data_IF_190675805593
#
_entry.id   IF_190675805593
#
_cell.length_a   1.000
_cell.length_b   1.000
_cell.length_c   1.000
_cell.angle_alpha   90.00
_cell.angle_beta   90.00
_cell.angle_gamma   90.00
#
_symmetry.space_group_name_H-M   'P 1'
#
loop_
_entity.id
_entity.type
_entity.pdbx_description
1 polymer ?
#
# COMPACT_ATOMS: atom_id res chain seq x y z
N UNK A 1 4.30 23.23 14.87
CA UNK A 1 3.45 22.35 14.32
C UNK A 1 2.03 22.64 13.87
N UNK A 2 2.18 22.91 12.31
CA UNK A 2 1.07 23.66 12.06
C UNK A 2 -0.22 23.04 12.17
N UNK A 3 -1.42 24.02 12.04
CA UNK A 3 -2.85 23.43 12.64
C UNK A 3 -3.35 22.39 11.50
N UNK A 4 -2.95 20.80 11.84
CA UNK A 4 -3.52 19.53 11.01
C UNK A 4 -4.83 19.72 12.02
N UNK A 5 -6.08 19.73 11.23
CA UNK A 5 -6.97 19.33 11.56
C UNK A 5 -7.43 18.22 12.50
N UNK A 6 -6.99 16.73 11.97
CA UNK A 6 -7.28 15.31 12.71
C UNK A 6 -5.57 14.83 12.82
N UNK A 7 -4.97 13.74 13.26
CA UNK A 7 -4.74 12.65 13.22
C UNK A 7 -5.46 11.58 12.52
N UNK A 8 -4.82 10.63 11.72
CA UNK A 8 -5.48 9.51 11.52
C UNK A 8 -5.81 8.72 13.06
N UNK A 9 -7.02 8.35 12.76
CA UNK A 9 -7.81 7.11 13.63
C UNK A 9 -8.40 6.51 12.77
N UNK A 10 -8.70 4.78 13.08
CA UNK A 10 -9.56 4.00 12.47
C UNK A 10 -11.24 4.52 12.82
N UNK A 11 -11.31 5.24 13.90
CA UNK A 11 -12.75 6.33 14.23
C UNK A 11 -13.21 7.04 12.96
N UNK A 12 -12.37 7.62 12.33
CA UNK A 12 -12.50 8.97 11.26
C UNK A 12 -13.40 7.56 10.06
N UNK A 13 -13.08 6.31 9.83
CA UNK A 13 -13.86 5.49 8.99
C UNK A 13 -15.57 5.28 9.18
N UNK A 14 -16.13 5.69 10.50
CA UNK A 14 -17.14 5.65 10.53
C UNK A 14 -17.55 4.36 10.94
N UNK A 15 -18.83 4.31 11.19
CA UNK A 15 -19.91 2.92 11.02
C UNK A 15 -20.25 2.85 9.81
N UNK A 16 -19.50 2.14 8.32
CA UNK A 16 -19.86 1.75 7.71
C UNK A 16 -21.17 1.40 7.26
N UNK A 17 -21.62 -0.10 7.82
CA UNK A 17 -23.00 -0.50 7.99
C UNK A 17 -24.08 0.18 8.19
N UNK A 18 -23.73 1.18 9.17
CA UNK A 18 -24.86 2.01 9.48
C UNK A 18 -25.31 3.32 8.43
N UNK A 19 -23.98 3.99 8.15
CA UNK A 19 -23.85 4.81 6.77
C UNK A 19 -24.27 4.40 5.62
N UNK A 20 -24.03 3.42 4.88
CA UNK A 20 -24.18 2.96 3.78
C UNK A 20 -24.99 1.62 3.84
N UNK A 21 -26.05 1.54 4.31
CA UNK A 21 -27.33 0.02 4.44
C UNK A 21 -27.39 -0.45 3.29
N UNK A 22 -27.39 -0.13 2.10
CA UNK A 22 -27.69 -0.72 0.54
C UNK A 22 -26.77 -1.01 -0.22
N UNK A 23 -25.24 0.11 0.17
CA UNK A 23 -24.29 -0.22 -0.37
C UNK A 23 -23.41 -0.94 -0.06
N UNK A 24 -23.33 -1.08 0.98
CA UNK A 24 -22.26 -1.83 2.11
C UNK A 24 -20.63 -0.92 1.90
N UNK A 25 -20.29 -2.65 2.05
CA UNK A 25 -18.28 -2.26 1.97
C UNK A 25 -17.83 -1.88 0.61
N UNK A 26 -18.52 -2.19 -0.21
CA UNK A 26 -17.72 -2.37 -1.71
C UNK A 26 -18.14 -0.86 -2.64
N UNK A 27 -16.90 -0.48 -3.75
CA UNK A 27 -17.07 0.31 -4.39
C UNK A 27 -16.73 0.08 -5.77
N UNK A 28 -16.89 1.10 -6.73
CA UNK A 28 -15.76 0.56 -8.22
C UNK A 28 -14.41 0.89 -7.81
N UNK A 29 -13.36 0.46 -8.26
CA UNK A 29 -12.31 0.68 -9.21
C UNK A 29 -12.00 1.66 -9.20
N UNK A 30 -13.10 2.12 -10.41
CA UNK A 30 -13.05 3.29 -11.21
C UNK A 30 -13.36 4.57 -10.66
N UNK A 31 -14.06 5.08 -9.74
CA UNK A 31 -14.30 6.08 -8.91
C UNK A 31 -13.35 5.53 -7.65
N UNK A 32 -12.38 4.91 -7.21
CA UNK A 32 -11.08 4.67 -6.19
C UNK A 32 -10.06 5.58 -7.11
N UNK A 33 -10.14 5.26 -8.01
CA UNK A 33 -8.79 5.22 -8.81
C UNK A 33 -9.35 6.78 -9.25
N UNK A 34 -10.26 7.56 -9.48
CA UNK A 34 -10.40 8.76 -10.04
C UNK A 34 -10.45 9.46 -8.62
N UNK A 35 -10.49 9.02 -7.65
CA UNK A 35 -10.16 9.34 -6.01
C UNK A 35 -8.50 10.16 -6.12
N UNK A 36 -8.32 8.88 -6.26
CA UNK A 36 -6.83 8.67 -6.35
C UNK A 36 -5.69 9.50 -7.16
N UNK A 37 -6.55 9.41 -8.39
CA UNK A 37 -5.37 10.19 -9.46
C UNK A 37 -5.68 11.69 -9.36
N UNK A 38 -6.85 12.19 -9.19
CA UNK A 38 -7.45 13.47 -9.04
C UNK A 38 -6.76 14.09 -8.05
N UNK A 39 -6.45 13.19 -6.65
CA UNK A 39 -5.51 13.66 -5.53
C UNK A 39 -3.81 14.27 -6.11
N UNK A 40 -3.48 13.20 -6.60
CA UNK A 40 -2.25 13.16 -7.32
C UNK A 40 -2.14 14.73 -7.67
N UNK A 41 -2.95 14.39 -8.89
CA UNK A 41 -2.71 15.49 -10.59
C UNK A 41 -2.37 16.99 -9.55
N UNK A 42 -3.56 17.16 -8.62
CA UNK A 42 -4.07 18.47 -7.69
C UNK A 42 -2.83 18.65 -6.76
N UNK A 43 -2.29 17.92 -5.85
CA UNK A 43 -1.13 17.93 -5.19
C UNK A 43 0.19 18.48 -6.09
N UNK A 44 0.00 17.61 -7.28
CA UNK A 44 1.39 17.55 -8.04
C UNK A 44 1.31 18.79 -8.79
N UNK A 45 0.26 19.61 -8.83
CA UNK A 45 0.25 21.41 -9.07
C UNK A 45 0.90 22.01 -8.52
N UNK A 46 0.78 21.70 -6.99
CA UNK A 46 1.10 22.84 -5.59
C UNK A 46 2.32 22.57 -5.55
N UNK A 47 2.75 21.71 -5.03
CA UNK A 47 4.32 20.94 -4.89
C UNK A 47 5.01 20.40 -5.93
N UNK A 48 4.59 20.23 -6.92
CA UNK A 48 5.67 19.22 -8.29
C UNK A 48 5.50 17.61 -7.54
N UNK A 49 6.20 16.87 -8.62
CA UNK A 49 6.38 15.60 -8.74
C UNK A 49 7.21 14.71 -7.38
N UNK A 50 8.37 15.35 -6.87
CA UNK A 50 8.93 14.85 -6.02
C UNK A 50 8.40 14.84 -4.93
N UNK A 51 7.84 15.95 -4.53
CA UNK A 51 7.17 16.14 -3.40
C UNK A 51 6.10 15.45 -3.13
N UNK A 52 5.39 15.34 -4.20
CA UNK A 52 4.19 14.46 -4.17
C UNK A 52 4.26 13.21 -4.49
N UNK A 53 5.42 12.74 -5.17
CA UNK A 53 5.85 11.45 -4.67
C UNK A 53 6.12 10.88 -3.06
N UNK A 54 6.62 12.25 -2.47
CA UNK A 54 6.95 11.83 -0.84
C UNK A 54 6.03 11.84 -0.31
N UNK A 55 4.78 12.59 -0.44
CA UNK A 55 3.25 12.38 0.22
C UNK A 55 2.83 11.14 0.22
N UNK A 56 2.34 10.34 -1.89
CA UNK A 56 2.38 9.50 -1.66
C UNK A 56 2.74 7.89 -1.15
N UNK A 57 4.27 8.20 -0.31
CA UNK A 57 5.05 6.80 -0.12
C UNK A 57 4.53 7.23 1.39
N UNK A 58 5.15 8.71 2.12
CA UNK A 58 4.42 8.80 3.34
C UNK A 58 2.81 8.48 3.60
N UNK A 59 1.74 8.40 3.18
CA UNK A 59 0.37 8.23 3.51
C UNK A 59 0.28 7.09 3.28
N UNK A 60 1.28 6.01 2.61
CA UNK A 60 1.06 4.61 1.79
C UNK A 60 1.60 3.80 3.38
N UNK A 61 3.30 4.25 3.71
CA UNK A 61 3.40 4.19 4.88
C UNK A 61 2.91 4.13 6.06
N UNK A 62 1.79 5.12 6.41
CA UNK A 62 1.12 5.54 7.48
C UNK A 62 -0.16 4.33 7.04
N UNK A 63 -0.70 4.60 6.05
CA UNK A 63 -1.78 3.58 6.11
C UNK A 63 -1.02 1.81 6.31
N UNK A 64 0.11 1.26 5.26
CA UNK A 64 0.23 0.20 6.16
C UNK A 64 0.37 0.17 7.43
N UNK A 65 1.24 0.64 8.49
CA UNK A 65 1.59 0.81 9.47
C UNK A 65 0.35 0.38 10.47
N UNK A 66 -0.72 1.19 9.92
CA UNK A 66 -1.72 1.75 10.77
C UNK A 66 -3.19 -0.13 10.71
N UNK A 67 -2.55 -0.35 9.13
CA UNK A 67 -3.42 -2.28 8.46
C UNK A 67 -2.66 -3.01 9.59
N UNK A 68 -1.32 -2.83 9.39
CA UNK A 68 -0.73 -4.18 10.56
C UNK A 68 -1.16 -4.05 11.84
N UNK A 69 -0.71 -2.99 12.44
CA UNK A 69 -1.45 -2.93 13.87
C UNK A 69 -2.47 -3.55 14.13
N UNK A 70 -3.49 -3.26 13.02
CA UNK A 70 -4.84 -3.33 13.49
C UNK A 70 -5.31 -4.87 13.21
N UNK A 71 -5.03 -4.90 12.41
CA UNK A 71 -5.05 -6.62 11.67
C UNK A 71 -3.92 -7.50 12.19
N UNK A 72 -2.69 -7.55 12.92
CA UNK A 72 -1.63 -8.53 12.61
C UNK A 72 -1.24 -8.59 13.86
N UNK A 73 -1.48 -6.77 14.78
CA UNK A 73 -0.53 -7.14 15.88
C UNK A 73 -0.08 -8.13 17.06
N UNK A 74 -1.02 -9.37 16.58
CA UNK A 74 -0.71 -10.61 17.66
C UNK A 74 -0.03 -11.71 17.13
N UNK A 75 0.20 -11.41 15.63
CA UNK A 75 0.56 -12.39 14.61
C UNK A 75 2.33 -12.40 15.02
N UNK A 76 3.41 -13.55 15.46
CA UNK A 76 4.45 -13.76 15.59
C UNK A 76 5.32 -14.48 14.82
N UNK A 77 4.60 -15.19 13.97
CA UNK A 77 5.15 -16.32 12.76
C UNK A 77 5.16 -15.75 11.96
N UNK A 78 6.22 -15.46 10.67
CA UNK A 78 6.23 -15.05 9.92
C UNK A 78 5.30 -15.66 8.75
N UNK A 79 5.55 -17.17 8.53
CA UNK A 79 4.35 -17.78 7.69
C UNK A 79 3.38 -17.58 7.92
N UNK A 80 2.98 -17.12 9.20
CA UNK A 80 1.33 -17.05 9.42
C UNK A 80 1.20 -15.59 9.15
N UNK A 81 1.87 -14.76 9.47
CA UNK A 81 2.25 -13.56 8.73
C UNK A 81 1.47 -13.31 7.44
N UNK A 82 2.80 -13.83 6.70
CA UNK A 82 2.48 -13.60 4.95
C UNK A 82 1.55 -14.39 4.65
N UNK A 83 0.75 -15.42 4.91
CA UNK A 83 -0.30 -16.32 4.97
C UNK A 83 -1.41 -15.21 5.28
N UNK A 84 -1.34 -14.83 6.06
CA UNK A 84 -2.97 -14.10 6.59
C UNK A 84 -2.75 -12.44 5.83
N UNK A 85 -1.53 -12.23 5.54
CA UNK A 85 -1.44 -10.88 4.46
C UNK A 85 -1.96 -11.10 3.39
N UNK A 86 -1.65 -12.16 2.89
CA UNK A 86 -1.98 -12.79 1.50
C UNK A 86 -3.48 -12.94 1.17
N UNK A 87 -4.26 -13.55 2.39
CA UNK A 87 -5.29 -13.61 2.61
C UNK A 87 -6.68 -12.27 2.30
N UNK A 88 -5.96 -11.28 3.69
CA UNK A 88 -6.56 -10.31 4.08
C UNK A 88 -6.51 -9.23 2.74
N UNK A 89 -5.61 -8.99 2.14
CA UNK A 89 -5.27 -8.49 0.46
C UNK A 89 -6.09 -8.69 -0.05
N UNK A 90 -6.77 -10.36 -0.61
CA UNK A 90 -7.24 -10.77 -1.35
C UNK A 90 -8.50 -10.45 -1.09
N UNK A 91 -8.95 -10.65 0.17
CA UNK A 91 -10.17 -10.74 0.39
C UNK A 91 -10.58 -9.31 0.58
N UNK A 92 -9.89 -8.05 0.65
CA UNK A 92 -10.03 -6.49 0.71
C UNK A 92 -9.96 -6.21 -0.49
N UNK A 93 -9.74 -6.95 -1.43
CA UNK A 93 -9.83 -6.40 -3.18
C UNK A 93 -8.63 -5.57 -2.84
N UNK A 94 -7.69 -5.74 -2.55
CA UNK A 94 -6.46 -4.52 -2.38
C UNK A 94 -5.48 -5.51 -3.65
N UNK A 95 -5.25 -6.76 -3.62
CA UNK A 95 -4.38 -7.50 -4.67
C UNK A 95 -4.26 -8.42 -4.16
N UNK A 96 -3.55 -9.08 -5.25
CA UNK A 96 -3.06 -10.68 -4.73
C UNK A 96 -1.34 -10.46 -4.89
N UNK A 97 -0.88 -10.61 -3.54
CA UNK A 97 0.00 -10.77 -3.29
C UNK A 97 0.68 -12.43 -3.11
N UNK A 98 2.06 -12.28 -3.43
CA UNK A 98 2.77 -13.08 -3.11
C UNK A 98 4.35 -12.77 -2.95
N UNK A 99 5.12 -13.75 -2.33
CA UNK A 99 6.27 -13.73 -1.75
C UNK A 99 7.33 -14.66 -2.63
N UNK A 100 8.47 -14.08 -3.34
CA UNK A 100 9.31 -15.06 -4.59
C UNK A 100 9.99 -15.46 -3.31
N UNK A 101 10.89 -14.26 -2.19
CA UNK A 101 12.06 -14.64 -1.89
C UNK A 101 12.22 -13.84 -0.76
N UNK A 102 12.37 -14.81 0.35
CA UNK A 102 12.55 -13.88 1.91
C UNK A 102 13.05 -14.78 2.54
N UNK A 103 14.36 -13.62 2.85
CA UNK A 103 15.57 -13.72 3.47
C UNK A 103 15.87 -13.04 5.02
N UNK A 104 15.12 -13.58 6.31
CA UNK A 104 14.59 -12.58 7.37
C UNK A 104 15.76 -12.43 8.08
N UNK A 105 17.03 -13.04 7.86
CA UNK A 105 18.12 -12.84 8.66
C UNK A 105 18.78 -11.83 8.02
N UNK A 106 19.19 -11.78 6.45
CA UNK A 106 19.64 -10.68 5.65
C UNK A 106 18.98 -9.72 5.47
N UNK A 107 17.52 -9.66 5.95
CA UNK A 107 16.47 -8.55 6.00
C UNK A 107 16.01 -8.15 4.60
N UNK A 108 15.96 -9.23 3.24
CA UNK A 108 15.65 -8.91 2.01
C UNK A 108 14.52 -9.63 1.84
N UNK A 109 13.61 -9.29 0.93
CA UNK A 109 12.49 -9.70 0.20
C UNK A 109 12.09 -9.51 -0.85
N UNK A 110 11.43 -10.22 -1.37
CA UNK A 110 11.23 -10.06 -3.09
C UNK A 110 9.65 -10.19 -3.50
N UNK A 111 8.53 -9.67 -3.17
CA UNK A 111 7.50 -9.48 -3.52
C UNK A 111 6.53 -9.36 -4.90
N UNK A 112 5.46 -9.99 -5.19
CA UNK A 112 4.49 -9.51 -6.38
C UNK A 112 3.49 -9.04 -5.93
N UNK A 113 2.53 -8.37 -6.36
CA UNK A 113 1.26 -7.73 -6.23
C UNK A 113 0.42 -7.87 -7.76
N UNK A 114 -0.09 -8.90 -8.07
CA UNK A 114 -1.22 -8.97 -9.14
C UNK A 114 -2.32 -8.49 -9.00
N UNK A 115 -3.41 -8.03 -9.72
CA UNK A 115 -4.56 -7.28 -9.78
C UNK A 115 -4.42 -6.00 -8.68
N UNK A 116 -3.32 -5.64 -8.38
CA UNK A 116 -2.86 -4.57 -7.62
C UNK A 116 -4.05 -3.48 -7.96
N UNK A 117 -4.62 -3.13 -6.84
CA UNK A 117 -5.76 -2.35 -6.93
C UNK A 117 -5.43 -0.74 -6.99
N UNK A 118 -4.09 -0.23 -7.38
CA UNK A 118 -3.49 1.25 -7.86
C UNK A 118 -3.00 1.18 -9.36
N UNK A 119 -2.34 -0.03 -9.75
CA UNK A 119 -1.38 -0.11 -10.94
C UNK A 119 -2.26 -0.84 -12.11
N UNK A 120 -2.96 -2.30 -12.05
CA UNK A 120 -3.69 -3.36 -12.68
C UNK A 120 -4.27 -2.67 -13.53
N UNK A 121 -4.00 -2.58 -15.00
CA UNK A 121 -4.61 -2.49 -16.09
C UNK A 121 -4.62 -0.83 -16.93
N UNK A 122 -3.76 0.06 -16.38
CA UNK A 122 -3.03 1.22 -16.40
C UNK A 122 -2.56 0.91 -17.66
N UNK A 123 -2.62 2.22 -18.77
CA UNK A 123 -1.47 2.40 -19.71
C UNK A 123 -0.22 2.15 -19.80
N UNK A 124 0.41 1.74 -20.75
CA UNK A 124 2.45 1.83 -20.56
C UNK A 124 2.02 3.45 -20.82
N UNK A 125 2.96 3.69 -19.33
CA UNK A 125 3.30 5.32 -19.15
C UNK A 125 4.97 5.50 -18.80
N UNK A 126 5.38 4.62 -19.09
CA UNK A 126 6.97 4.79 -19.03
C UNK A 126 7.75 5.01 -17.72
N UNK A 127 6.88 5.09 -16.70
CA UNK A 127 7.81 5.35 -15.33
C UNK A 127 6.48 4.39 -14.20
N UNK A 128 7.38 4.35 -13.53
CA UNK A 128 6.57 3.79 -11.73
C UNK A 128 5.39 4.43 -11.35
N UNK A 129 4.52 3.83 -11.45
CA UNK A 129 3.30 4.54 -10.61
C UNK A 129 3.31 4.24 -9.30
N UNK A 130 3.63 3.20 -8.25
CA UNK A 130 2.92 2.76 -7.56
C UNK A 130 4.22 3.00 -6.12
N UNK A 131 4.39 4.38 -6.34
CA UNK A 131 5.21 5.36 -4.66
C UNK A 131 4.35 4.91 -3.64
N UNK A 132 2.60 4.85 -3.14
CA UNK A 132 2.32 4.86 -2.50
C UNK A 132 2.56 2.46 -2.09
N UNK A 133 2.53 2.31 -2.86
CA UNK A 133 2.40 0.66 -2.59
C UNK A 133 4.09 0.49 -1.84
N UNK A 134 4.97 0.97 -2.51
CA UNK A 134 6.47 1.24 -1.69
C UNK A 134 6.32 1.63 -0.35
N UNK A 135 5.71 2.82 -0.06
CA UNK A 135 4.82 3.09 1.35
C UNK A 135 4.32 1.87 2.20
N UNK A 136 3.52 1.94 1.42
CA UNK A 136 2.22 0.45 2.14
C UNK A 136 2.83 -0.76 2.76
N UNK A 137 3.84 -1.56 1.74
CA UNK A 137 4.61 -2.42 2.18
C UNK A 137 5.76 -2.09 2.96
N UNK A 138 6.67 -0.97 2.78
CA UNK A 138 7.36 -0.39 4.09
C UNK A 138 7.21 -0.43 5.25
N UNK A 139 5.54 0.19 5.70
CA UNK A 139 4.96 0.91 6.93
C UNK A 139 4.72 -0.79 7.01
N UNK A 140 4.14 -1.78 6.45
CA UNK A 140 3.56 -2.97 6.80
C UNK A 140 4.52 -3.89 8.10
N UNK A 141 5.40 -3.74 6.89
CA UNK A 141 6.94 -4.82 7.17
C UNK A 141 7.67 -4.40 8.52
N UNK A 142 7.65 -2.89 8.82
CA UNK A 142 8.65 -1.75 9.54
C UNK A 142 7.56 -2.17 11.25
N UNK A 143 5.78 -2.12 10.92
CA UNK A 143 5.46 -2.68 11.95
C UNK A 143 5.30 -4.39 12.48
N UNK A 144 5.39 -4.97 11.68
CA UNK A 144 5.68 -6.36 11.59
C UNK A 144 7.37 -6.73 12.20
N UNK A 145 8.27 -6.44 12.01
CA UNK A 145 9.24 -6.81 12.34
C UNK A 145 10.21 -6.09 13.35
N UNK A 146 9.67 -4.13 13.55
CA UNK A 146 10.00 -3.66 13.83
C UNK A 146 11.45 -2.78 13.52
N UNK A 147 11.62 -3.26 12.28
CA UNK A 147 12.69 -2.47 11.47
C UNK A 147 12.46 -2.07 10.19
N UNK A 148 12.80 -0.78 10.04
CA UNK A 148 12.10 -0.16 9.06
C UNK A 148 12.71 -0.54 8.27
N UNK A 149 12.34 -0.43 6.30
CA UNK A 149 12.48 -1.75 5.02
C UNK A 149 12.35 -0.28 4.51
N UNK A 150 13.29 -0.42 3.33
CA UNK A 150 13.20 0.47 1.87
C UNK A 150 12.73 -0.08 0.91
N UNK A 151 11.59 -0.18 0.50
CA UNK A 151 10.76 -0.65 -0.69
C UNK A 151 11.02 0.37 -2.06
N UNK A 152 11.02 -1.09 -3.05
CA UNK A 152 11.63 -0.30 -4.55
C UNK A 152 10.41 -1.15 -5.36
N UNK A 153 9.74 -0.21 -6.23
CA UNK A 153 9.29 -1.21 -7.25
C UNK A 153 10.52 -1.71 -8.57
N UNK A 154 10.43 -2.61 -8.96
CA UNK A 154 11.82 -3.28 -9.50
C UNK A 154 11.03 -3.21 -11.01
N UNK A 155 9.65 -3.89 -11.18
CA UNK A 155 9.10 -4.41 -12.24
C UNK A 155 7.43 -3.75 -12.19
N UNK A 156 6.47 -3.12 -13.43
CA UNK A 156 5.66 -2.36 -12.78
C UNK A 156 4.37 -2.29 -14.50
N UNK A 157 3.07 -3.03 -14.30
CA UNK A 157 2.07 -2.90 -15.23
C UNK A 157 2.74 -1.44 -16.31
N UNK A 158 2.74 -0.33 -15.66
CA UNK A 158 2.96 0.51 -16.49
C UNK A 158 3.98 0.72 -17.31
N UNK A 159 5.03 -0.17 -17.08
CA UNK A 159 6.38 -0.49 -18.02
C UNK A 159 6.55 -1.72 -18.59
N UNK A 160 5.24 -2.10 -19.21
CA UNK A 160 4.87 -2.98 -19.90
C UNK A 160 4.73 -4.86 -19.58
N UNK A 161 5.16 -4.90 -17.98
CA UNK A 161 4.67 -5.70 -16.90
C UNK A 161 3.30 -6.06 -16.86
N UNK A 162 2.68 -7.21 -16.20
CA UNK A 162 1.99 -7.62 -15.87
C UNK A 162 1.00 -8.34 -14.43
N UNK A 163 2.12 -7.52 -13.77
CA UNK A 163 2.33 -7.70 -12.00
C UNK A 163 3.49 -6.49 -11.90
N UNK A 164 3.16 -5.69 -10.55
CA UNK A 164 4.23 -4.95 -10.07
C UNK A 164 4.72 -5.79 -8.93
N UNK A 165 5.99 -5.99 -9.21
CA UNK A 165 7.15 -6.46 -8.21
C UNK A 165 7.81 -5.85 -7.34
N UNK A 166 8.46 -6.15 -6.28
CA UNK A 166 9.04 -4.65 -5.56
C UNK A 166 9.93 -5.45 -4.53
N UNK A 167 11.32 -5.38 -4.11
CA UNK A 167 12.38 -5.27 -3.49
C UNK A 167 11.92 -4.29 -2.25
N UNK A 168 12.61 -5.50 -1.14
CA UNK A 168 12.18 -4.68 -0.11
C UNK A 168 13.38 -5.28 1.04
N UNK A 169 14.21 -4.39 1.31
CA UNK A 169 15.42 -4.26 2.58
C UNK A 169 15.21 -3.54 3.76
N UNK A 170 16.00 -4.16 4.67
CA UNK A 170 16.07 -3.51 5.55
C UNK A 170 17.13 -2.45 5.74
N UNK A 171 16.44 -1.33 6.10
CA UNK A 171 17.86 -0.15 6.87
C UNK A 171 18.27 -0.06 7.91
N UNK A 172 19.51 -0.22 7.51
CA UNK A 172 20.49 -0.17 8.82
C UNK A 172 20.65 1.19 9.31
#
# INVERSE_FOLDING_TARGET
MSDRKYKFSWDLLGDIVKGRPNLGLNTSIEVYRLMQFSFRDVIERHVGTEQTDQIFFEAGKLAGSEFCQKLFANIKDFNEFIKSLQETLRDMGIGILRIEEADMEKGTLVLTVSEDLDCSGLPELGYQNCTYDEGFIAGLLESYTGSPFKVKEIDCWCTGDRTCRFTAEIVK
#
